data_IF_768032799295
#
_entry.id   IF_768032799295
#
_cell.length_a   1.000
_cell.length_b   1.000
_cell.length_c   1.000
_cell.angle_alpha   90.00
_cell.angle_beta   90.00
_cell.angle_gamma   90.00
#
_symmetry.space_group_name_H-M   'P 1'
#
loop_
_entity.id
_entity.type
_entity.pdbx_description
1 polymer ?
#
# COMPACT_ATOMS: atom_id res chain seq x y z
N UNK A 1 5.28 -2.89 -15.63
CA UNK A 1 4.36 -2.65 -14.20
C UNK A 1 5.05 -3.45 -12.98
N UNK A 2 5.94 -4.87 -13.13
CA UNK A 2 6.03 -4.86 -11.55
C UNK A 2 7.22 -4.19 -11.35
N UNK A 3 8.38 -3.98 -11.82
CA UNK A 3 9.52 -2.83 -11.47
C UNK A 3 8.75 -2.04 -11.03
N UNK A 4 7.41 -1.51 -11.63
CA UNK A 4 7.09 0.12 -10.51
C UNK A 4 6.16 -0.41 -9.85
N UNK A 5 5.92 -1.05 -9.28
CA UNK A 5 5.38 -1.94 -7.94
C UNK A 5 6.94 -2.25 -7.19
N UNK A 6 7.41 -2.55 -7.15
CA UNK A 6 8.46 -2.44 -6.48
C UNK A 6 9.64 -0.90 -6.08
N UNK A 7 9.42 -0.51 -7.14
CA UNK A 7 10.01 1.38 -6.98
C UNK A 7 9.28 1.84 -5.88
N UNK A 8 7.92 1.97 -6.41
CA UNK A 8 7.11 2.26 -5.42
C UNK A 8 6.91 1.80 -3.86
N UNK A 9 7.11 0.17 -3.89
CA UNK A 9 7.82 -0.04 -2.87
C UNK A 9 8.83 -0.21 -2.08
N UNK A 10 9.36 0.15 -2.76
CA UNK A 10 11.07 0.92 -1.79
C UNK A 10 11.24 2.32 -1.27
N UNK A 11 10.36 3.16 -2.22
CA UNK A 11 10.12 4.48 -1.55
C UNK A 11 10.13 5.28 -0.33
N UNK A 12 9.02 4.36 0.17
CA UNK A 12 8.50 4.27 1.70
C UNK A 12 10.21 4.16 2.42
N UNK A 13 10.90 2.80 2.25
CA UNK A 13 12.12 2.53 2.92
C UNK A 13 12.63 3.28 3.09
N UNK A 14 13.64 3.96 1.68
CA UNK A 14 14.64 5.25 1.43
C UNK A 14 14.18 6.20 2.49
N UNK A 15 13.15 6.44 2.30
CA UNK A 15 12.50 7.79 2.54
C UNK A 15 12.71 7.65 4.38
N UNK A 16 11.62 6.87 4.62
CA UNK A 16 11.97 6.35 6.31
C UNK A 16 13.42 6.76 6.83
N UNK A 17 14.45 5.85 5.81
CA UNK A 17 15.69 5.53 6.73
C UNK A 17 16.30 6.97 6.57
N UNK A 18 16.50 7.74 5.54
CA UNK A 18 16.53 8.96 5.18
C UNK A 18 16.20 10.15 6.87
N UNK A 19 14.60 9.87 6.84
CA UNK A 19 14.29 10.87 7.36
C UNK A 19 14.59 10.29 9.24
N UNK A 20 14.56 9.44 9.66
CA UNK A 20 15.18 8.91 10.93
C UNK A 20 16.20 9.76 11.32
N UNK A 21 17.13 9.75 10.68
CA UNK A 21 18.54 10.81 11.04
C UNK A 21 18.31 11.64 11.72
N UNK A 22 16.90 12.45 10.87
CA UNK A 22 16.83 13.62 12.09
C UNK A 22 15.54 13.49 12.76
N UNK A 23 15.32 12.68 12.81
CA UNK A 23 14.05 12.74 14.26
C UNK A 23 14.50 12.56 15.70
N UNK A 24 14.26 12.91 16.48
CA UNK A 24 14.25 12.54 17.92
C UNK A 24 14.17 11.06 18.29
N UNK A 25 14.90 10.16 18.86
CA UNK A 25 15.16 9.11 19.45
C UNK A 25 13.99 8.36 19.70
N UNK A 26 12.89 9.09 20.38
CA UNK A 26 11.53 8.85 21.04
C UNK A 26 10.93 9.33 20.40
N UNK A 27 9.84 9.26 19.70
CA UNK A 27 8.68 9.12 19.12
C UNK A 27 7.19 9.25 19.12
N UNK A 28 5.90 9.91 18.93
CA UNK A 28 4.93 8.47 19.53
C UNK A 28 4.99 8.07 17.99
N UNK A 29 3.90 6.73 18.43
CA UNK A 29 4.23 5.58 17.92
C UNK A 29 2.96 4.90 17.55
N UNK A 30 1.58 5.87 18.57
CA UNK A 30 0.17 5.12 18.80
C UNK A 30 -0.60 6.44 19.37
N UNK A 31 -1.71 6.60 18.78
CA UNK A 31 -2.99 7.54 19.19
C UNK A 31 -4.00 7.21 19.90
N UNK A 32 -4.72 7.37 20.83
CA UNK A 32 -6.23 7.08 21.13
C UNK A 32 -7.26 7.52 19.90
N UNK A 33 -8.11 6.90 20.01
CA UNK A 33 -9.66 7.52 19.42
C UNK A 33 -9.66 8.89 18.97
N UNK A 34 -8.94 9.83 20.34
CA UNK A 34 -9.43 11.18 20.45
C UNK A 34 -7.60 11.93 19.73
N UNK A 35 -7.20 10.96 19.56
CA UNK A 35 -5.93 11.80 18.46
C UNK A 35 -4.58 12.11 19.68
N UNK A 36 -4.69 11.94 20.86
CA UNK A 36 -3.97 11.88 22.32
C UNK A 36 -2.84 10.66 21.98
N UNK A 37 -1.77 10.62 21.86
CA UNK A 37 -0.45 9.88 21.72
C UNK A 37 -0.81 9.24 23.87
N UNK A 38 -1.22 7.71 23.37
CA UNK A 38 -0.77 6.81 24.02
C UNK A 38 0.39 6.10 24.56
N UNK A 39 0.93 5.92 23.43
CA UNK A 39 2.13 4.62 23.29
C UNK A 39 3.18 5.57 22.59
N UNK A 40 4.34 6.03 23.35
CA UNK A 40 5.56 6.55 22.94
C UNK A 40 6.66 5.30 22.26
N UNK A 41 7.64 5.95 21.38
CA UNK A 41 8.39 4.69 21.26
C UNK A 41 9.88 4.49 20.35
N UNK A 42 10.75 3.70 19.99
CA UNK A 42 11.71 4.25 19.13
C UNK A 42 11.37 4.58 17.70
N UNK A 43 12.30 5.67 17.05
CA UNK A 43 12.12 5.98 16.04
C UNK A 43 12.15 4.60 15.12
N UNK A 44 13.06 3.67 15.42
CA UNK A 44 13.35 2.92 14.88
C UNK A 44 12.03 1.97 14.51
N UNK A 45 11.31 1.35 14.87
CA UNK A 45 10.02 0.88 15.15
C UNK A 45 9.06 1.73 13.97
N UNK A 46 9.73 2.72 13.32
CA UNK A 46 8.91 3.21 12.20
C UNK A 46 9.21 2.60 10.64
N UNK A 47 10.44 1.72 10.83
CA UNK A 47 10.58 0.99 9.72
C UNK A 47 9.81 -0.32 9.57
N UNK A 48 9.03 -0.54 10.44
CA UNK A 48 8.28 -1.77 10.30
C UNK A 48 7.18 -1.64 9.43
N UNK A 49 6.83 -0.72 8.93
CA UNK A 49 5.49 -0.48 8.76
C UNK A 49 6.03 0.06 6.70
N UNK A 50 7.15 0.37 6.44
CA UNK A 50 7.89 0.59 5.15
C UNK A 50 8.13 -0.92 4.98
N UNK A 51 9.01 -1.97 5.82
CA UNK A 51 9.05 -3.28 5.85
C UNK A 51 7.64 -4.13 5.49
N UNK A 52 6.77 -4.07 6.05
CA UNK A 52 5.57 -4.44 6.03
C UNK A 52 4.79 -4.35 4.15
N UNK A 53 5.01 -2.98 3.87
CA UNK A 53 4.61 -2.58 2.71
C UNK A 53 5.66 -3.50 1.60
N UNK A 54 6.99 -3.62 1.72
CA UNK A 54 8.02 -4.75 1.08
C UNK A 54 7.34 -6.16 1.27
N UNK A 55 6.93 -6.33 2.09
CA UNK A 55 6.25 -8.15 2.31
C UNK A 55 4.70 -8.13 1.59
N UNK A 56 4.12 -7.00 1.78
CA UNK A 56 2.57 -7.28 1.07
C UNK A 56 2.79 -7.37 -0.76
N UNK A 57 4.06 -6.22 -1.00
CA UNK A 57 4.39 -6.16 -2.61
C UNK A 57 5.14 -7.62 -2.85
N UNK A 58 5.74 -8.46 -2.28
CA UNK A 58 6.40 -9.78 -2.22
C UNK A 58 5.11 -10.48 -2.55
N UNK A 59 3.88 -10.83 -2.01
CA UNK A 59 2.59 -11.36 -1.88
C UNK A 59 2.07 -11.07 -3.23
N UNK A 60 2.31 -9.99 -3.55
CA UNK A 60 1.33 -9.42 -4.80
C UNK A 60 2.29 -9.65 -5.70
N UNK A 61 3.84 -10.00 -5.95
CA UNK A 61 4.90 -10.03 -6.79
C UNK A 61 4.36 -12.04 -7.35
N UNK A 62 4.59 -12.64 -5.96
CA UNK A 62 4.44 -13.77 -5.96
C UNK A 62 3.04 -14.81 -7.05
N UNK A 63 1.82 -13.77 -6.25
CA UNK A 63 0.39 -14.16 -6.89
C UNK A 63 0.24 -13.94 -8.35
N UNK A 64 1.01 -12.40 -8.79
CA UNK A 64 1.04 -12.02 -10.41
C UNK A 64 1.88 -13.53 -11.06
N UNK A 65 3.07 -13.44 -10.55
CA UNK A 65 3.55 -14.96 -11.12
C UNK A 65 3.04 -16.03 -11.24
N UNK A 66 1.98 -16.47 -10.59
CA UNK A 66 0.95 -17.69 -10.42
C UNK A 66 0.33 -17.68 -11.50
N UNK A 67 -0.01 -16.36 -12.06
CA UNK A 67 -1.34 -16.37 -12.93
C UNK A 67 -0.42 -16.17 -14.29
N UNK A 68 1.15 -15.44 -14.34
CA UNK A 68 2.05 -15.01 -15.92
C UNK A 68 2.00 -16.70 -15.99
N UNK A 69 2.08 -17.41 -14.89
CA UNK A 69 2.66 -18.91 -15.33
C UNK A 69 1.40 -19.90 -15.93
N UNK A 70 0.24 -19.42 -15.30
CA UNK A 70 -1.28 -20.27 -15.76
C UNK A 70 -1.43 -20.21 -16.91
N UNK A 71 -0.71 -18.52 -17.65
CA UNK A 71 -1.39 -18.10 -18.54
C UNK A 71 -0.15 -18.79 -19.87
N UNK A 72 0.69 -19.21 -19.51
CA UNK A 72 2.04 -20.13 -20.35
C UNK A 72 1.16 -21.46 -20.35
N UNK A 73 0.59 -22.28 -19.47
CA UNK A 73 0.40 -23.19 -19.23
C UNK A 73 -0.69 -23.53 -19.91
N UNK A 74 -1.88 -22.35 -20.38
CA UNK A 74 -3.05 -22.32 -20.99
C UNK A 74 -3.22 -23.21 -21.95
N UNK A 75 -4.02 -24.06 -22.33
CA UNK A 75 -4.39 -24.97 -23.38
C UNK A 75 -5.44 -24.09 -24.34
N UNK A 76 -6.22 -23.04 -23.86
CA UNK A 76 -6.86 -22.48 -24.70
C UNK A 76 -6.44 -20.82 -24.79
N UNK A 77 -6.70 -19.94 -26.05
CA UNK A 77 -6.64 -18.94 -25.98
C UNK A 77 -7.11 -18.36 -25.00
N UNK A 78 -8.50 -18.52 -24.96
CA UNK A 78 -9.65 -18.10 -24.07
C UNK A 78 -9.05 -17.82 -22.35
N UNK A 79 -8.05 -19.07 -21.95
CA UNK A 79 -7.71 -19.48 -20.73
C UNK A 79 -6.58 -18.59 -20.59
N UNK A 80 -5.72 -17.91 -21.61
CA UNK A 80 -4.52 -17.78 -21.79
C UNK A 80 -4.69 -16.13 -21.35
N UNK A 81 -5.92 -15.48 -21.79
CA UNK A 81 -5.90 -14.12 -21.93
C UNK A 81 -6.87 -14.03 -20.86
N UNK A 82 -7.51 -14.90 -20.00
CA UNK A 82 -8.19 -15.12 -18.85
C UNK A 82 -6.86 -14.17 -17.41
N UNK A 83 -5.71 -15.49 -17.46
CA UNK A 83 -5.23 -15.55 -16.67
C UNK A 83 -4.02 -14.52 -16.71
N UNK A 84 -3.42 -13.78 -18.49
CA UNK A 84 -2.72 -12.35 -18.48
C UNK A 84 -3.54 -11.31 -18.29
N UNK A 85 -5.08 -10.74 -17.89
CA UNK A 85 -5.95 -10.31 -17.36
C UNK A 85 -5.83 -10.22 -15.84
N UNK A 86 -6.03 -11.31 -15.45
CA UNK A 86 -5.98 -11.80 -13.76
C UNK A 86 -4.76 -10.47 -13.08
N UNK A 87 -3.63 -11.38 -14.16
CA UNK A 87 -1.80 -10.86 -13.56
C UNK A 87 -2.08 -9.47 -13.92
N UNK A 88 -2.53 -8.76 -14.84
CA UNK A 88 -2.30 -7.25 -15.15
C UNK A 88 -3.13 -6.39 -13.71
N UNK A 89 -4.98 -6.98 -13.47
CA UNK A 89 -5.31 -6.42 -12.48
C UNK A 89 -4.93 -6.29 -11.06
N UNK A 90 -4.12 -7.60 -10.53
CA UNK A 90 -3.67 -7.78 -9.71
C UNK A 90 -2.09 -6.72 -9.23
N UNK A 91 -1.76 -6.76 -10.31
CA UNK A 91 -0.79 -5.65 -11.15
C UNK A 91 -0.85 -4.63 -10.18
N UNK A 92 -2.06 -3.76 -10.77
CA UNK A 92 -2.46 -2.92 -10.62
C UNK A 92 -2.83 -2.26 -9.07
N UNK A 93 -3.59 -3.53 -8.47
CA UNK A 93 -3.73 -3.49 -7.39
C UNK A 93 -2.68 -3.41 -6.20
N UNK A 94 -1.38 -3.76 -6.67
CA UNK A 94 -0.32 -4.25 -6.40
C UNK A 94 0.45 -2.79 -5.87
N UNK A 95 0.27 -1.99 -7.36
CA UNK A 95 0.65 -0.90 -7.38
C UNK A 95 0.25 0.09 -6.81
N UNK A 96 -1.42 0.15 -6.43
CA UNK A 96 -2.00 1.28 -5.84
C UNK A 96 -2.04 1.31 -4.46
N UNK A 97 -2.06 -0.46 -4.03
CA UNK A 97 -1.91 -0.19 -2.58
C UNK A 97 -0.32 0.13 -1.62
N UNK A 98 0.82 0.07 -2.34
CA UNK A 98 1.83 0.15 -2.30
C UNK A 98 2.22 2.04 -2.08
N UNK A 99 1.80 2.56 -3.16
CA UNK A 99 1.61 3.86 -3.33
C UNK A 99 0.34 4.89 -2.14
N UNK A 100 -0.34 3.69 -2.00
CA UNK A 100 -1.67 4.18 -0.65
C UNK A 100 -0.43 4.21 0.74
N UNK A 101 -0.14 2.94 0.52
CA UNK A 101 0.53 2.45 2.54
C UNK A 101 1.63 3.46 2.45
N UNK A 102 2.50 4.30 0.72
CA UNK A 102 3.69 5.04 1.28
C UNK A 102 3.17 6.15 1.77
N UNK A 103 2.00 6.91 0.71
CA UNK A 103 1.41 8.20 0.98
C UNK A 103 0.72 8.09 2.22
N UNK A 104 0.22 7.45 2.76
CA UNK A 104 -0.11 7.23 4.16
C UNK A 104 1.13 7.03 5.25
N UNK A 105 2.18 6.45 5.40
CA UNK A 105 2.97 6.49 6.32
C UNK A 105 3.86 7.95 6.04
N UNK A 106 3.94 8.48 4.73
CA UNK A 106 4.73 9.43 5.13
C UNK A 106 3.80 10.38 6.26
N UNK A 107 2.29 10.67 6.06
CA UNK A 107 1.77 11.45 7.01
C UNK A 107 2.17 10.61 8.35
N UNK A 108 2.18 9.52 8.81
CA UNK A 108 2.29 9.26 10.04
C UNK A 108 3.29 9.86 10.68
N UNK A 109 4.77 9.65 9.69
CA UNK A 109 5.97 9.91 9.64
C UNK A 109 6.11 11.53 10.18
N UNK A 110 5.79 12.30 9.46
CA UNK A 110 5.28 13.97 9.45
C UNK A 110 4.62 14.44 10.42
N UNK A 111 3.63 13.85 10.45
CA UNK A 111 2.74 13.72 12.30
C UNK A 111 3.63 13.62 13.19
N UNK A 112 4.57 12.13 13.38
CA UNK A 112 5.36 11.89 14.47
C UNK A 112 6.32 13.23 14.72
N UNK A 113 7.25 13.57 13.37
CA UNK A 113 8.17 14.52 13.64
C UNK A 113 7.78 15.64 14.02
N UNK A 114 6.91 16.19 13.76
CA UNK A 114 6.64 17.48 14.68
C UNK A 114 5.59 17.47 15.96
N UNK A 115 5.00 16.19 16.11
CA UNK A 115 4.63 16.51 17.62
C UNK A 115 5.89 15.96 18.36
N UNK A 116 7.18 14.88 18.19
CA UNK A 116 8.33 14.42 18.71
C UNK A 116 9.24 16.28 18.98
N UNK A 117 8.70 17.03 18.24
CA UNK A 117 9.34 18.42 18.36
C UNK A 117 8.61 19.42 19.26
N UNK A 118 7.87 19.69 19.21
CA UNK A 118 7.00 20.43 19.58
C UNK A 118 6.30 19.85 21.28
N UNK A 119 6.67 18.57 21.46
CA UNK A 119 6.16 18.26 22.88
C UNK A 119 4.87 18.36 22.93
N UNK A 120 3.91 18.10 21.59
CA UNK A 120 2.57 18.16 21.75
C UNK A 120 2.17 16.62 21.88
N UNK A 121 0.95 16.23 22.80
CA UNK A 121 0.55 15.14 23.37
C UNK A 121 -0.51 14.79 22.77
N UNK A 122 -0.99 16.00 21.32
CA UNK A 122 -2.13 15.53 19.94
C UNK A 122 -1.47 15.38 18.42
N UNK A 123 -1.98 14.65 18.05
CA UNK A 123 -1.67 14.11 16.81
C UNK A 123 -2.14 15.63 16.00
N UNK A 124 -0.80 15.91 14.98
CA UNK A 124 -0.96 17.18 14.05
C UNK A 124 -2.31 16.75 12.75
N UNK A 125 -2.66 15.71 12.75
CA UNK A 125 -2.94 14.89 11.36
C UNK A 125 -3.73 14.05 11.39
N UNK A 126 -5.08 14.16 11.48
CA UNK A 126 -6.15 12.43 11.61
C UNK A 126 -5.82 11.86 10.58
N UNK A 127 -5.16 10.82 10.99
CA UNK A 127 -4.53 9.81 9.94
C UNK A 127 -5.79 8.79 9.97
N UNK A 128 -6.96 8.62 10.30
CA UNK A 128 -8.02 7.77 10.17
C UNK A 128 -9.02 8.84 8.95
N UNK A 129 -8.64 9.95 8.71
CA UNK A 129 -9.49 10.64 7.77
C UNK A 129 -8.47 10.33 6.56
N UNK A 130 -6.79 10.78 6.80
CA UNK A 130 -6.11 10.24 5.81
C UNK A 130 -6.62 9.51 5.07
N UNK A 131 -6.27 8.08 5.92
CA UNK A 131 -6.19 6.80 5.30
C UNK A 131 -7.73 6.31 4.87
N UNK A 132 -8.80 7.23 5.29
CA UNK A 132 -10.11 6.65 4.51
C UNK A 132 -10.59 7.30 3.02
N UNK A 133 -9.93 8.42 3.13
CA UNK A 133 -9.78 9.14 1.64
C UNK A 133 -8.84 8.66 0.45
N UNK A 134 -7.82 8.01 1.38
CA UNK A 134 -6.79 7.16 0.48
C UNK A 134 -7.18 5.72 -0.14
N UNK A 135 -8.04 5.10 0.96
CA UNK A 135 -8.75 4.07 0.69
C UNK A 135 -9.62 4.58 -0.41
N UNK A 136 -10.82 5.49 -0.22
CA UNK A 136 -11.57 5.61 -1.36
C UNK A 136 -10.83 5.92 -2.64
N UNK A 137 -9.93 6.57 -2.85
CA UNK A 137 -9.59 6.74 -4.08
C UNK A 137 -8.65 5.42 -4.33
N UNK A 138 -7.70 4.29 -3.96
CA UNK A 138 -7.28 3.36 -4.34
C UNK A 138 -8.77 2.46 -5.06
N UNK A 139 -9.76 2.31 -4.01
CA UNK A 139 -10.90 2.06 -4.85
C UNK A 139 -11.58 2.48 -6.47
N UNK A 140 -11.79 3.77 -5.77
CA UNK A 140 -11.98 4.04 -7.53
C UNK A 140 -10.85 4.03 -8.98
N UNK A 141 -9.92 4.33 -8.05
CA UNK A 141 -8.30 3.63 -9.50
C UNK A 141 -8.72 1.84 -10.00
N UNK A 142 -8.95 0.93 -9.04
CA UNK A 142 -9.26 -0.57 -9.04
C UNK A 142 -10.13 -0.75 -9.49
N UNK A 143 -11.50 -0.21 -9.38
CA UNK A 143 -12.96 -0.24 -9.58
C UNK A 143 -12.66 -0.21 -11.18
N UNK A 144 -12.52 1.19 -11.28
CA UNK A 144 -11.96 1.48 -12.80
C UNK A 144 -11.35 0.76 -13.78
N UNK A 145 -10.34 0.51 -13.41
CA UNK A 145 -9.69 -0.80 -14.03
C UNK A 145 -10.42 -1.87 -14.53
N UNK A 146 -10.89 -2.64 -12.78
CA UNK A 146 -11.48 -3.76 -13.47
C UNK A 146 -12.93 -3.94 -13.95
N UNK A 147 -13.43 -2.76 -14.68
CA UNK A 147 -14.33 -2.60 -15.52
C UNK A 147 -13.59 -2.94 -16.95
N UNK A 148 -12.65 -2.65 -17.04
CA UNK A 148 -11.92 -2.69 -18.55
C UNK A 148 -11.45 -4.00 -18.61
N UNK A 149 -11.09 -4.89 -17.68
CA UNK A 149 -10.61 -6.10 -17.42
C UNK A 149 -11.78 -7.26 -17.97
N UNK A 150 -11.12 -8.30 -18.76
CA UNK A 150 -11.91 -9.29 -19.45
C UNK A 150 -12.33 -10.26 -18.22
N UNK A 151 -13.72 -10.49 -18.41
CA UNK A 151 -14.27 -11.11 -16.89
C UNK A 151 -13.95 -12.54 -17.36
N UNK A 152 -13.66 -12.77 -15.64
CA UNK A 152 -13.14 -14.40 -15.58
C UNK A 152 -13.49 -15.01 -14.26
N UNK A 153 -13.36 -15.92 -13.45
CA UNK A 153 -13.59 -16.56 -12.20
C UNK A 153 -12.70 -15.33 -11.22
N UNK A 154 -11.69 -14.82 -11.73
CA UNK A 154 -11.04 -13.70 -10.91
C UNK A 154 -11.03 -12.70 -10.41
N UNK A 155 -11.67 -11.94 -11.78
CA UNK A 155 -11.66 -10.39 -11.90
C UNK A 155 -12.94 -10.10 -13.01
N UNK A 156 -13.21 -8.84 -12.97
CA UNK A 156 -14.37 -8.26 -13.53
C UNK A 156 -15.51 -8.34 -12.97
N UNK A 157 -16.55 -7.71 -13.28
CA UNK A 157 -18.13 -7.67 -12.60
C UNK A 157 -18.89 -8.86 -13.41
N UNK A 158 -19.41 -9.31 -12.53
CA UNK A 158 -20.66 -10.54 -12.58
C UNK A 158 -22.24 -9.21 -13.14
N UNK A 159 -22.74 -8.98 -13.73
CA UNK A 159 -23.90 -8.47 -13.69
C UNK A 159 -24.68 -9.80 -14.42
N UNK A 160 -25.82 -9.93 -13.59
CA UNK A 160 -26.73 -10.88 -14.13
C UNK A 160 -27.83 -10.68 -14.98
N UNK A 161 -27.50 -10.12 -15.74
CA UNK A 161 -28.57 -9.83 -16.89
C UNK A 161 -28.09 -10.72 -18.26
#
# INVERSE_FOLDING_TARGET
MKKLMWVAAMIPLVVTSIVLQFMPDVIPMHHDLEGNTDRWGSKTESLIFPISILLITLFWHLLIRLFEKKSIKAETEKEQMEARSSAKVLCVVGISQAVMFGIMHYFILYSSWIQANAGSLQATIDIAKVSCILCGIMFIVVGNYMTKAKRNAVVGFRTVW
#
